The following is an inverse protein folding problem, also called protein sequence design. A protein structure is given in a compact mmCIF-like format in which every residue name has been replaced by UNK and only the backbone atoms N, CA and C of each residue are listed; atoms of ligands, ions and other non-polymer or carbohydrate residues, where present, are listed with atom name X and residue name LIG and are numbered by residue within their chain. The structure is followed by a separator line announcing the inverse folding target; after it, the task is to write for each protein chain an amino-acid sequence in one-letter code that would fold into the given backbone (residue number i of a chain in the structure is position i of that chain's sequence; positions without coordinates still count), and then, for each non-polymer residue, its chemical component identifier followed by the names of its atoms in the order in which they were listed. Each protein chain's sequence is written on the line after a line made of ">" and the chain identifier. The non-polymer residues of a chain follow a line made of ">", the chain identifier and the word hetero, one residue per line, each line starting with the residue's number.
data_IF_193690327381
#
_entry.id   IF_193690327381
#
_cell.length_a   1.000
_cell.length_b   1.000
_cell.length_c   1.000
_cell.angle_alpha   90.00
_cell.angle_beta   90.00
_cell.angle_gamma   90.00
#
_symmetry.space_group_name_H-M   'P 1'
#
loop_
_entity.id
_entity.type
_entity.pdbx_description
1 polymer ?
#
# COMPACT_ATOMS: atom_id res chain seq x y z
N UNK A 1 4.54 -18.97 23.28
CA UNK A 1 4.57 -19.32 22.01
C UNK A 1 5.70 -18.95 21.05
N UNK A 2 6.17 -17.83 21.07
CA UNK A 2 6.06 -16.72 19.74
C UNK A 2 7.61 -17.31 19.88
N UNK A 3 8.22 -17.17 20.53
CA UNK A 3 10.07 -17.86 20.71
C UNK A 3 10.44 -19.07 20.00
N UNK A 4 9.34 -20.12 20.05
CA UNK A 4 9.37 -21.35 19.44
C UNK A 4 9.04 -21.18 18.11
N UNK A 5 8.35 -20.03 18.00
CA UNK A 5 7.84 -19.98 16.28
C UNK A 5 8.71 -19.18 15.59
N UNK A 6 9.51 -18.18 16.30
CA UNK A 6 10.80 -17.80 15.64
C UNK A 6 12.13 -18.98 15.65
N UNK A 7 12.26 -19.62 16.49
CA UNK A 7 13.19 -20.62 16.47
C UNK A 7 12.94 -21.66 15.48
N UNK A 8 11.53 -22.05 14.77
CA UNK A 8 11.13 -22.94 14.00
C UNK A 8 11.25 -22.58 12.68
N UNK A 9 10.74 -21.13 12.63
CA UNK A 9 11.29 -20.32 11.25
C UNK A 9 12.30 -19.87 11.15
N UNK A 10 13.40 -19.68 11.54
CA UNK A 10 15.18 -19.57 11.61
C UNK A 10 15.69 -21.10 11.44
N UNK A 11 15.10 -22.05 11.79
CA UNK A 11 15.66 -23.59 11.64
C UNK A 11 14.90 -23.77 10.07
N UNK A 12 13.93 -23.55 9.34
CA UNK A 12 13.14 -23.67 8.32
C UNK A 12 14.01 -23.03 7.27
N UNK A 13 14.52 -21.86 7.64
CA UNK A 13 15.05 -21.25 6.99
C UNK A 13 16.18 -21.05 6.62
N UNK A 14 16.76 -21.78 7.26
CA UNK A 14 19.02 -22.50 7.49
C UNK A 14 19.24 -21.99 6.03
N UNK A 15 20.95 -22.03 6.16
CA UNK A 15 21.94 -21.40 5.47
C UNK A 15 21.73 -22.48 4.04
N UNK A 16 20.94 -23.72 3.96
CA UNK A 16 20.89 -24.86 2.92
C UNK A 16 19.80 -24.98 2.07
N UNK A 17 19.18 -24.13 2.11
CA UNK A 17 17.73 -24.17 1.37
C UNK A 17 18.09 -22.88 0.05
N UNK A 18 17.51 -23.43 -0.69
CA UNK A 18 17.45 -23.05 -1.83
C UNK A 18 16.37 -21.83 -2.31
N UNK A 19 16.38 -20.79 -3.07
CA UNK A 19 15.77 -19.49 -3.18
C UNK A 19 14.21 -19.71 -3.00
N UNK A 20 13.97 -20.77 -3.77
CA UNK A 20 12.19 -21.26 -3.99
C UNK A 20 11.62 -21.80 -2.89
N UNK A 21 12.67 -22.53 -1.96
CA UNK A 21 12.13 -23.25 -1.15
C UNK A 21 11.83 -21.75 0.30
N UNK A 22 12.68 -21.13 0.42
CA UNK A 22 12.54 -19.95 0.72
C UNK A 22 11.23 -18.80 0.65
N UNK A 23 11.51 -18.48 -0.46
CA UNK A 23 9.91 -18.14 -0.85
C UNK A 23 8.37 -18.59 -1.01
N UNK A 24 8.75 -20.14 -0.91
CA UNK A 24 7.49 -21.03 -0.89
C UNK A 24 7.24 -20.52 0.90
N UNK A 25 8.33 -20.98 2.06
CA UNK A 25 8.25 -20.97 3.32
C UNK A 25 7.92 -19.70 4.06
N UNK A 26 8.06 -18.67 3.49
CA UNK A 26 7.78 -17.29 3.85
C UNK A 26 6.58 -17.08 3.19
N UNK A 27 5.67 -17.47 1.94
CA UNK A 27 4.52 -17.15 1.74
C UNK A 27 3.66 -17.88 2.67
N UNK A 28 3.99 -19.49 2.70
CA UNK A 28 3.07 -20.42 3.70
C UNK A 28 3.24 -19.68 4.81
N UNK A 29 4.19 -19.46 5.66
CA UNK A 29 4.36 -18.50 7.16
C UNK A 29 3.09 -16.94 7.30
N UNK A 30 3.23 -16.53 5.97
CA UNK A 30 2.30 -15.35 5.75
C UNK A 30 0.40 -15.54 5.63
N UNK A 31 0.20 -16.85 4.88
CA UNK A 31 -1.24 -17.82 4.95
C UNK A 31 -1.08 -17.92 6.03
N UNK A 32 -0.59 -18.86 6.98
CA UNK A 32 -0.68 -19.02 8.16
C UNK A 32 -1.07 -18.15 9.57
N UNK A 33 0.31 -16.99 9.29
CA UNK A 33 -0.05 -16.03 9.59
C UNK A 33 -1.63 -14.96 9.93
N UNK A 34 -2.02 -14.90 8.51
CA UNK A 34 -3.04 -14.31 8.33
C UNK A 34 -4.76 -14.73 9.44
N UNK A 35 -4.13 -16.71 9.34
CA UNK A 35 -5.58 -17.54 9.56
C UNK A 35 -5.03 -17.16 11.18
N UNK A 36 -4.22 -16.97 11.49
CA UNK A 36 -3.70 -17.08 13.39
C UNK A 36 -4.27 -15.25 13.85
N UNK A 37 -3.97 -14.44 12.60
CA UNK A 37 -4.89 -13.48 13.57
C UNK A 37 -6.06 -13.04 13.25
N UNK A 38 -6.84 -13.94 11.99
CA UNK A 38 -8.11 -13.80 12.74
C UNK A 38 -8.74 -14.52 13.65
N UNK A 39 -8.33 -15.02 14.57
CA UNK A 39 -8.11 -15.91 15.37
C UNK A 39 -7.84 -16.03 16.60
N UNK A 40 -6.98 -14.22 16.92
CA UNK A 40 -6.65 -13.93 17.85
C UNK A 40 -5.73 -12.75 17.43
N UNK A 41 -6.15 -11.30 17.58
CA UNK A 41 -5.90 -9.94 16.67
C UNK A 41 -4.86 -9.56 18.03
N UNK A 42 -3.24 -10.21 17.86
CA UNK A 42 -2.24 -9.90 18.50
C UNK A 42 -1.13 -8.73 17.51
N UNK A 43 -1.87 -8.04 16.39
CA UNK A 43 -1.37 -7.75 15.58
C UNK A 43 -0.55 -6.94 15.32
N UNK A 44 -0.47 -5.75 16.67
CA UNK A 44 0.34 -5.03 17.40
C UNK A 44 1.12 -5.63 18.41
N UNK A 45 1.26 -6.92 18.99
CA UNK A 45 2.09 -7.53 19.66
C UNK A 45 3.02 -8.61 18.92
N UNK A 46 3.38 -9.40 19.92
CA UNK A 46 4.55 -10.43 19.41
C UNK A 46 4.20 -11.38 18.32
N UNK A 47 3.09 -11.32 17.85
CA UNK A 47 2.74 -12.21 16.40
C UNK A 47 2.75 -10.75 15.36
N UNK A 48 2.45 -9.91 15.37
CA UNK A 48 2.44 -9.34 14.46
C UNK A 48 4.07 -8.83 14.27
N UNK A 49 4.63 -8.27 15.40
CA UNK A 49 6.27 -7.94 15.16
C UNK A 49 6.76 -9.13 14.39
N UNK A 50 6.81 -9.99 15.03
CA UNK A 50 7.16 -11.22 14.10
C UNK A 50 6.81 -11.36 12.45
N UNK A 51 5.71 -11.23 12.43
CA UNK A 51 4.71 -11.39 10.88
C UNK A 51 5.96 -10.28 10.12
N UNK A 52 5.68 -8.99 10.78
CA UNK A 52 6.87 -7.48 9.92
C UNK A 52 8.00 -8.31 10.20
N UNK A 53 8.91 -8.94 10.77
CA UNK A 53 10.48 -9.27 10.46
C UNK A 53 10.13 -9.93 9.34
N UNK A 54 9.32 -11.33 9.69
CA UNK A 54 9.42 -12.03 7.90
C UNK A 54 9.00 -11.47 6.92
N UNK A 55 8.42 -10.90 6.67
CA UNK A 55 7.35 -10.05 5.41
C UNK A 55 8.56 -9.21 5.51
N UNK A 56 9.88 -8.83 6.20
CA UNK A 56 11.17 -8.00 5.42
C UNK A 56 11.83 -9.14 4.77
N UNK A 57 12.01 -9.89 5.67
CA UNK A 57 12.93 -11.14 5.32
C UNK A 57 12.32 -11.75 3.76
N UNK A 58 11.16 -11.90 3.47
CA UNK A 58 10.65 -12.51 2.43
C UNK A 58 10.54 -10.85 1.21
N UNK A 59 11.12 -9.98 1.35
CA UNK A 59 10.99 -8.79 0.16
C UNK A 59 12.32 -8.99 -0.06
N UNK A 60 13.51 -9.60 0.78
CA UNK A 60 14.83 -10.00 0.42
C UNK A 60 15.44 -11.08 -0.20
N UNK A 61 14.51 -11.57 -0.52
CA UNK A 61 14.71 -13.08 -1.05
C UNK A 61 14.91 -12.60 -2.64
N UNK A 62 16.23 -12.94 -3.73
CA UNK A 62 16.11 -12.94 -4.64
C UNK A 62 14.87 -13.47 -5.73
N UNK A 63 14.12 -13.21 -6.35
CA UNK A 63 13.18 -14.56 -6.67
C UNK A 63 13.47 -14.34 -8.54
N UNK A 64 14.21 -13.49 -8.98
CA UNK A 64 14.61 -13.49 -9.69
C UNK A 64 15.55 -14.68 -9.97
N UNK A 65 16.47 -14.24 -9.26
CA UNK A 65 17.48 -15.91 -9.61
C UNK A 65 16.96 -17.17 -8.55
N UNK A 66 15.89 -16.94 -8.31
CA UNK A 66 15.06 -18.24 -7.97
C UNK A 66 14.41 -18.71 -8.93
N UNK A 67 14.47 -18.00 -10.05
CA UNK A 67 13.66 -18.27 -11.42
C UNK A 67 12.10 -18.33 -11.29
N UNK A 68 12.00 -17.56 -10.43
CA UNK A 68 10.38 -17.11 -10.77
C UNK A 68 9.77 -15.83 -12.20
N UNK A 69 8.95 -16.53 -12.83
CA UNK A 69 8.62 -15.09 -13.53
C UNK A 69 8.61 -13.94 -12.61
N UNK A 70 8.39 -12.42 -13.03
CA UNK A 70 7.56 -11.58 -12.85
C UNK A 70 6.44 -11.40 -12.32
N UNK A 71 5.46 -11.63 -13.26
CA UNK A 71 3.92 -11.47 -13.29
C UNK A 71 3.68 -12.92 -11.85
N UNK A 72 4.47 -13.68 -11.74
CA UNK A 72 4.04 -14.72 -10.42
C UNK A 72 4.48 -14.30 -9.23
N UNK A 73 5.64 -13.67 -9.52
CA UNK A 73 6.11 -12.88 -8.18
C UNK A 73 5.16 -11.92 -7.58
N UNK A 74 4.66 -10.57 -8.63
CA UNK A 74 3.96 -9.43 -7.94
C UNK A 74 2.80 -9.92 -7.85
N UNK A 75 1.85 -11.29 -8.38
CA UNK A 75 0.55 -11.53 -8.40
C UNK A 75 0.87 -12.38 -6.46
N UNK A 76 1.54 -13.12 -6.34
CA UNK A 76 1.64 -13.73 -4.98
C UNK A 76 1.98 -12.51 -4.29
N UNK A 77 2.64 -11.71 -4.24
CA UNK A 77 3.02 -10.08 -3.14
C UNK A 77 1.61 -9.82 -3.06
N UNK A 78 1.15 -9.13 -4.38
CA UNK A 78 0.14 -8.39 -4.29
C UNK A 78 -1.63 -8.98 -3.35
N UNK A 79 -1.32 -10.17 -4.26
CA UNK A 79 -3.00 -11.07 -3.07
C UNK A 79 -2.54 -11.32 -1.38
N UNK A 80 -1.15 -11.21 -1.41
CA UNK A 80 -0.76 -11.26 0.25
C UNK A 80 -1.61 -10.05 0.93
N UNK A 81 -0.57 -9.05 0.02
CA UNK A 81 -1.12 -7.77 0.64
C UNK A 81 -2.36 -6.99 1.00
N UNK A 82 -3.58 -7.47 -0.11
CA UNK A 82 -5.01 -6.85 -0.50
C UNK A 82 -5.90 -7.78 1.02
N UNK A 83 -5.29 -9.39 1.17
CA UNK A 83 -5.56 -10.21 2.12
C UNK A 83 -4.97 -9.49 3.39
N UNK A 84 -4.03 -8.85 3.76
CA UNK A 84 -3.36 -8.58 4.87
C UNK A 84 -4.22 -7.53 5.47
N UNK A 85 -5.33 -7.50 6.33
CA UNK A 85 -6.02 -6.43 6.85
C UNK A 85 -6.07 -5.91 8.12
N UNK A 86 -4.33 -6.77 8.59
CA UNK A 86 -3.97 -6.52 10.14
C UNK A 86 -3.08 -5.88 10.09
N UNK A 87 -2.76 -4.66 9.52
CA UNK A 87 -2.34 -3.84 9.43
C UNK A 87 -0.89 -4.11 9.62
N UNK A 88 0.01 -5.31 9.18
CA UNK A 88 1.07 -5.70 8.92
C UNK A 88 2.52 -4.48 8.28
N UNK A 89 1.63 -3.55 7.66
CA UNK A 89 2.69 -2.51 7.35
C UNK A 89 2.59 -1.02 7.77
N UNK A 90 1.55 -0.93 9.13
CA UNK A 90 1.39 0.03 9.42
C UNK A 90 2.40 1.35 9.84
N UNK A 91 2.02 2.22 9.49
CA UNK A 91 3.48 3.44 9.55
C UNK A 91 4.80 3.27 7.96
N UNK A 92 4.49 2.18 7.88
CA UNK A 92 5.03 1.79 6.77
C UNK A 92 4.89 1.00 5.40
N UNK A 93 3.68 1.53 4.94
CA UNK A 93 2.73 0.89 3.32
C UNK A 93 3.35 0.63 2.10
N UNK A 94 4.61 1.81 2.16
CA UNK A 94 5.33 1.78 1.03
C UNK A 94 6.06 0.59 0.77
N UNK A 95 6.16 -0.33 2.29
CA UNK A 95 7.25 -1.52 1.85
C UNK A 95 7.14 -2.45 0.98
N UNK A 96 6.12 -2.64 0.90
CA UNK A 96 5.75 -3.83 -0.38
C UNK A 96 6.72 -3.38 -1.82
N UNK A 97 6.67 -2.13 -2.29
CA UNK A 97 6.77 -1.35 -3.60
C UNK A 97 8.00 -0.93 -3.89
N UNK A 98 9.12 -0.52 -2.25
CA UNK A 98 9.91 0.09 -2.68
C UNK A 98 11.33 -0.25 -3.57
N UNK A 99 10.66 -1.31 -3.94
CA UNK A 99 11.92 -2.56 -4.71
C UNK A 99 11.31 -2.74 -5.75
N UNK A 100 10.63 -2.19 -6.52
CA UNK A 100 9.62 -2.59 -7.95
C UNK A 100 10.37 -2.28 -8.59
N UNK A 101 11.25 -2.85 -9.74
CA UNK A 101 12.07 -2.29 -10.77
C UNK A 101 11.71 -1.45 -11.67
N UNK A 102 12.29 -0.84 -11.76
CA UNK A 102 12.27 -0.22 -13.46
C UNK A 102 11.45 -0.68 -14.23
N UNK A 103 10.35 -0.42 -14.68
CA UNK A 103 9.59 -0.93 -15.73
C UNK A 103 8.57 -2.02 -15.72
N UNK A 104 8.60 -2.27 -13.99
CA UNK A 104 7.77 -3.03 -13.73
C UNK A 104 6.57 -2.72 -12.63
N UNK A 105 6.39 -1.13 -12.36
CA UNK A 105 5.55 -0.39 -11.45
C UNK A 105 4.15 -0.73 -12.71
N UNK A 106 3.93 -0.51 -13.62
CA UNK A 106 2.72 -0.71 -14.17
C UNK A 106 2.00 -2.22 -14.77
N UNK A 107 3.16 -3.62 -14.64
CA UNK A 107 2.74 -4.45 -14.09
C UNK A 107 2.30 -4.90 -13.00
N UNK A 108 2.75 -4.12 -11.77
CA UNK A 108 2.04 -4.22 -10.45
C UNK A 108 0.77 -4.00 -10.48
N UNK A 109 0.61 -2.15 -11.04
CA UNK A 109 -0.61 -1.69 -11.17
C UNK A 109 -1.78 -2.77 -11.91
N UNK A 110 -1.13 -3.10 -13.12
CA UNK A 110 -2.75 -3.80 -13.59
C UNK A 110 -2.88 -5.34 -12.57
N UNK A 111 -1.64 -5.73 -11.94
CA UNK A 111 -2.53 -6.72 -11.41
C UNK A 111 -3.32 -6.22 -9.99
N UNK A 112 -2.54 -5.37 -9.64
CA UNK A 112 -3.75 -4.90 -8.21
C UNK A 112 -5.27 -4.13 -8.58
N UNK A 113 -5.38 -3.28 -10.33
CA UNK A 113 -6.77 -3.47 -11.01
C UNK A 113 -7.35 -4.41 -11.11
N UNK A 114 -6.67 -6.15 -11.46
CA UNK A 114 -7.35 -6.60 -11.73
C UNK A 114 -7.89 -7.64 -10.21
N UNK A 115 -7.61 -7.87 -9.37
CA UNK A 115 -7.43 -7.80 -8.42
C UNK A 115 -9.18 -7.21 -7.55
N UNK A 116 -9.13 -5.63 -7.75
CA UNK A 116 -9.78 -4.68 -7.67
C UNK A 116 -11.09 -5.14 -7.97
N UNK A 117 -11.21 -5.67 -9.25
CA UNK A 117 -12.21 -5.92 -10.00
C UNK A 117 -12.89 -7.08 -10.14
N UNK A 118 -11.73 -7.89 -9.63
CA UNK A 118 -12.46 -9.24 -9.10
C UNK A 118 -13.40 -9.43 -7.79
N UNK A 119 -12.22 -9.08 -7.13
CA UNK A 119 -12.87 -8.48 -5.37
C UNK A 119 -14.49 -8.19 -5.44
N UNK A 120 -14.30 -7.61 -6.11
CA UNK A 120 -15.69 -6.49 -6.69
C UNK A 120 -16.79 -7.17 -7.10
N UNK A 121 -16.44 -7.73 -8.49
CA UNK A 121 -17.21 -9.18 -9.01
C UNK A 121 -17.80 -10.17 -7.95
N UNK A 122 -16.87 -10.48 -6.51
CA UNK A 122 -17.29 -11.20 -5.86
C UNK A 122 -18.10 -10.70 -4.44
N UNK A 123 -18.29 -9.16 -4.71
CA UNK A 123 -18.77 -8.94 -3.46
C UNK A 123 -17.95 -8.39 -2.50
N UNK A 124 -16.38 -8.84 -2.09
CA UNK A 124 -15.59 -8.29 -1.19
C UNK A 124 -15.10 -6.70 -1.40
N UNK A 125 -16.43 -6.33 -1.52
CA UNK A 125 -15.90 -4.85 -1.92
C UNK A 125 -14.76 -3.84 -0.61
N UNK A 126 -14.38 -4.85 0.84
CA UNK A 126 -13.41 -4.53 1.23
C UNK A 126 -11.79 -4.65 1.12
N UNK A 127 -11.64 -5.82 0.62
CA UNK A 127 -10.81 -6.24 -0.36
C UNK A 127 -10.50 -5.50 -1.44
N UNK A 128 -11.52 -5.11 -2.39
CA UNK A 128 -11.39 -4.15 -3.47
C UNK A 128 -10.82 -2.99 -3.43
N UNK A 129 -11.21 -2.11 -1.96
CA UNK A 129 -10.65 -1.30 -1.40
C UNK A 129 -9.54 -1.39 -1.05
N UNK A 130 -9.25 -2.34 -0.73
CA UNK A 130 -7.31 -2.53 -0.14
C UNK A 130 -6.66 -2.55 -1.38
N UNK A 131 -7.24 -2.99 -2.38
CA UNK A 131 -6.19 -3.03 -3.64
C UNK A 131 -6.26 -1.59 -4.58
N UNK A 132 -7.47 -1.27 -4.38
CA UNK A 132 -6.95 0.49 -4.43
C UNK A 132 -6.07 1.08 -4.11
N UNK A 133 -6.26 1.19 -2.57
CA UNK A 133 -5.30 1.99 -2.01
C UNK A 133 -3.37 1.68 -2.16
N UNK A 134 -3.68 0.29 -2.80
CA UNK A 134 -2.14 -0.22 -2.85
C UNK A 134 -1.75 0.44 -3.96
N UNK A 135 -2.21 0.36 -5.23
CA UNK A 135 -2.11 1.67 -6.32
C UNK A 135 -1.50 2.58 -5.92
N UNK A 136 -2.30 3.36 -4.73
CA UNK A 136 -1.57 5.01 -4.14
C UNK A 136 -0.37 4.55 -3.72
N UNK A 137 -0.06 3.53 -2.71
CA UNK A 137 1.35 2.92 -2.01
C UNK A 137 2.41 2.51 -3.17
N UNK A 138 2.16 2.17 -3.76
CA UNK A 138 2.54 1.99 -5.42
C UNK A 138 3.24 2.84 -6.00
N UNK A 139 2.50 3.67 -6.00
CA UNK A 139 2.72 5.03 -7.09
C UNK A 139 3.22 6.15 -6.07
N UNK A 140 3.14 6.00 -4.45
CA UNK A 140 3.90 6.64 -3.84
C UNK A 140 5.66 6.26 -3.83
N UNK A 141 5.63 4.63 -3.46
CA UNK A 141 6.83 4.28 -3.49
C UNK A 141 7.73 4.92 -4.45
N UNK A 142 6.99 4.48 -5.98
CA UNK A 142 8.29 4.66 -7.39
C UNK A 142 8.20 6.49 -7.41
N UNK A 143 7.34 7.08 -6.27
CA UNK A 143 7.41 8.72 -6.56
C UNK A 143 7.11 8.89 -8.28
N UNK A 144 5.86 8.23 -8.63
CA UNK A 144 5.37 8.38 -9.84
C UNK A 144 4.04 9.45 -10.05
N UNK A 145 4.71 11.11 -9.98
CA UNK A 145 3.60 11.86 -9.74
C UNK A 145 2.85 12.15 -10.82
N UNK A 146 2.99 11.50 -12.02
CA UNK A 146 2.21 11.63 -13.09
C UNK A 146 0.84 10.78 -12.87
N UNK A 147 0.92 9.60 -11.84
CA UNK A 147 -0.07 9.11 -11.91
C UNK A 147 -0.99 9.61 -10.17
N UNK A 148 -0.50 10.28 -9.46
CA UNK A 148 -1.22 10.64 -8.60
C UNK A 148 -2.27 11.33 -8.29
N UNK A 149 -3.33 12.53 -9.54
CA UNK A 149 -3.65 12.57 -9.46
C UNK A 149 -4.74 11.23 -9.85
N UNK A 150 -4.61 10.39 -11.08
CA UNK A 150 -5.61 9.15 -11.21
C UNK A 150 -5.71 8.55 -10.06
N UNK A 151 -4.70 8.33 -8.71
CA UNK A 151 -4.62 7.79 -7.85
C UNK A 151 -5.34 8.02 -7.08
N UNK A 152 -5.45 9.39 -6.57
CA UNK A 152 -6.24 9.97 -6.15
C UNK A 152 -7.92 10.62 -5.68
N UNK A 153 -8.10 10.42 -7.00
CA UNK A 153 -9.23 10.46 -8.08
C UNK A 153 -9.84 8.70 -7.59
N UNK A 154 -9.17 7.68 -7.99
CA UNK A 154 -10.21 6.50 -7.64
C UNK A 154 -10.14 6.41 -6.19
N UNK A 155 -9.27 6.87 -5.55
CA UNK A 155 -9.25 6.39 -3.80
C UNK A 155 -10.67 7.50 -3.11
N UNK A 156 -11.16 8.59 -4.24
CA UNK A 156 -12.44 9.56 -3.41
C UNK A 156 -11.50 9.92 -2.02
N UNK A 157 -12.90 10.24 -1.45
CA UNK A 157 -12.88 10.57 -0.24
C UNK A 157 -12.85 9.55 1.17
N UNK A 158 -12.87 7.97 0.77
CA UNK A 158 -13.05 7.03 1.44
C UNK A 158 -11.63 6.65 1.99
N UNK A 159 -10.43 6.67 1.41
CA UNK A 159 -9.31 6.60 2.03
C UNK A 159 -8.06 7.36 2.45
N UNK A 160 -8.16 8.52 3.48
CA UNK A 160 -7.53 9.51 3.47
C UNK A 160 -5.46 9.17 3.48
N UNK A 161 -5.94 8.24 4.22
CA UNK A 161 -3.94 8.21 4.50
C UNK A 161 -3.41 8.09 3.35
N UNK A 162 -3.71 7.26 2.45
CA UNK A 162 -2.92 7.45 1.12
C UNK A 162 -2.84 8.60 0.18
N UNK A 163 -3.86 9.54 0.04
CA UNK A 163 -4.26 10.78 -0.34
C UNK A 163 -3.95 11.83 -0.24
N UNK A 164 -3.37 12.18 1.45
CA UNK A 164 -2.42 12.98 2.55
C UNK A 164 -0.94 12.50 2.01
N UNK A 165 -0.44 10.89 1.92
CA UNK A 165 0.84 10.78 1.98
C UNK A 165 0.99 11.29 0.37
N UNK A 166 0.87 10.99 -1.20
CA UNK A 166 0.91 11.47 -2.19
C UNK A 166 0.80 12.67 -2.55
N UNK A 167 -0.14 14.07 -1.41
CA UNK A 167 -0.03 15.34 -1.40
C UNK A 167 1.91 15.44 -0.63
N UNK A 168 1.94 14.98 0.28
CA UNK A 168 3.15 15.03 1.70
C UNK A 168 4.33 15.13 0.50
N UNK A 169 4.18 13.79 -0.55
CA UNK A 169 5.26 13.27 -1.32
C UNK A 169 5.32 14.49 -2.15
N UNK A 170 4.70 15.35 -2.84
CA UNK A 170 4.54 16.18 -3.76
C UNK A 170 4.81 16.95 -3.54
N UNK A 171 4.58 18.31 -2.19
CA UNK A 171 5.00 19.16 -1.54
C UNK A 171 6.57 18.68 -0.91
N UNK A 172 6.78 17.53 -0.72
CA UNK A 172 8.33 17.15 -0.38
C UNK A 172 9.33 17.40 -1.71
N UNK A 173 8.77 16.99 -2.64
CA UNK A 173 8.98 17.13 -4.21
C UNK A 173 9.15 18.64 -4.89
N UNK A 174 8.63 19.23 -4.05
CA UNK A 174 8.44 20.51 -4.41
C UNK A 174 7.49 20.91 -5.61
N UNK A 175 6.02 20.24 -5.15
CA UNK A 175 5.02 20.65 -6.71
C UNK A 175 3.88 20.74 -5.59
N UNK A 176 3.80 21.77 -5.61
CA UNK A 176 2.76 22.57 -4.41
C UNK A 176 1.39 21.80 -5.27
N UNK A 177 1.71 22.54 -6.69
CA UNK A 177 -0.13 22.64 -7.84
C UNK A 177 -0.52 20.94 -7.35
N UNK A 178 0.91 20.19 -7.55
CA UNK A 178 -0.10 18.33 -7.53
C UNK A 178 -0.47 18.17 -6.70
N UNK A 179 -0.08 18.23 -5.41
CA UNK A 179 -0.65 18.32 -3.86
C UNK A 179 -2.33 18.71 -3.74
N UNK A 180 -2.40 20.39 -4.49
CA UNK A 180 -3.38 20.88 -4.46
C UNK A 180 -4.53 19.70 -5.80
N UNK A 181 -3.93 19.25 -6.54
CA UNK A 181 -4.46 18.78 -7.44
C UNK A 181 -4.94 16.99 -6.93
N UNK A 182 -4.15 16.35 -6.16
CA UNK A 182 -4.44 15.75 -5.85
C UNK A 182 -5.81 15.39 -4.50
N UNK A 183 -5.55 16.45 -3.36
CA UNK A 183 -6.84 17.17 -2.79
C UNK A 183 -8.33 17.03 -3.49
N UNK A 184 -8.22 17.67 -4.69
CA UNK A 184 -9.19 18.07 -5.57
C UNK A 184 -9.72 16.72 -5.94
N UNK A 185 -9.06 15.79 -6.48
CA UNK A 185 -9.10 14.49 -7.40
C UNK A 185 -9.84 13.75 -6.26
N UNK A 186 -9.48 13.95 -5.39
CA UNK A 186 -10.07 13.19 -4.08
C UNK A 186 -11.26 13.64 -3.56
N UNK A 187 -11.80 14.63 -3.43
CA UNK A 187 -12.83 15.86 -2.45
C UNK A 187 -14.08 15.32 -3.63
N UNK A 188 -14.64 13.89 -3.28
CA UNK A 188 -15.67 13.21 -4.03
C UNK A 188 -16.60 12.98 -2.76
N UNK A 189 -17.44 12.80 -2.83
CA UNK A 189 -19.15 11.76 -1.67
C UNK A 189 -17.94 10.81 -0.93
N UNK A 190 -17.92 11.49 0.57
CA UNK A 190 -17.18 9.81 0.90
C UNK A 190 -16.80 10.36 2.70
N UNK A 191 -16.43 9.29 3.67
CA UNK A 191 -16.21 9.34 4.93
C UNK A 191 -15.49 10.60 5.81
N UNK A 192 -14.02 10.58 4.99
CA UNK A 192 -13.12 11.28 5.27
C UNK A 192 -13.25 12.94 4.34
N UNK A 193 -13.76 13.15 3.85
CA UNK A 193 -14.02 14.56 2.74
C UNK A 193 -13.66 15.71 3.46
N UNK A 194 -14.45 15.87 5.02
CA UNK A 194 -14.03 17.18 5.49
C UNK A 194 -12.46 17.15 6.60
N UNK A 195 -11.96 15.74 6.33
CA UNK A 195 -10.64 15.99 7.18
C UNK A 195 -9.85 16.02 5.71
N UNK A 196 -9.92 15.74 4.59
CA UNK A 196 -8.79 15.65 3.50
C UNK A 196 -8.58 17.36 3.15
N UNK A 197 -10.43 17.87 3.51
CA UNK A 197 -10.44 19.10 2.83
C UNK A 197 -9.66 20.20 4.20
N UNK A 198 -9.93 19.53 5.06
CA UNK A 198 -8.48 20.64 6.39
C UNK A 198 -7.33 20.00 6.01
N UNK A 199 -6.93 18.83 5.53
CA UNK A 199 -5.66 18.65 5.46
C UNK A 199 -5.08 19.17 4.08
N UNK A 200 -5.77 19.66 3.17
CA UNK A 200 -5.32 20.43 2.00
C UNK A 200 -5.11 21.82 2.88
N UNK A 201 -5.92 22.32 3.23
CA UNK A 201 -5.80 23.82 3.69
C UNK A 201 -4.71 23.68 4.78
N UNK A 202 -4.58 22.87 5.58
CA UNK A 202 -3.31 22.91 6.84
C UNK A 202 -2.37 22.78 5.60
N UNK A 203 -1.85 22.31 4.67
CA UNK A 203 -0.52 22.13 4.01
C UNK A 203 -0.64 22.87 2.76
N UNK A 204 -1.49 23.69 2.61
CA UNK A 204 -1.22 24.59 1.32
C UNK A 204 -1.76 26.16 0.92
N UNK A 205 -2.45 25.95 2.43
CA UNK A 205 -3.43 27.11 2.43
C UNK A 205 -4.59 27.13 1.57
N UNK A 206 -4.77 26.41 0.19
CA UNK A 206 -5.57 26.40 -0.77
C UNK A 206 -7.11 25.72 0.23
N UNK A 207 -8.24 25.73 -0.05
CA UNK A 207 -9.57 24.87 -0.24
C UNK A 207 -9.49 24.10 -1.08
N UNK A 208 -10.07 22.87 -1.20
CA UNK A 208 -10.03 22.10 -2.47
C UNK A 208 -11.27 22.49 -3.40
N UNK A 209 -12.23 22.26 -2.47
CA UNK A 209 -13.29 22.91 -3.22
C UNK A 209 -13.86 24.36 -3.46
N UNK A 210 -12.80 24.96 -3.71
CA UNK A 210 -13.13 26.76 -4.29
C UNK A 210 -12.33 26.40 -5.88
N UNK A 211 -12.76 27.42 -6.54
CA UNK A 211 -13.00 27.05 -8.20
C UNK A 211 -11.35 27.50 -8.54
N UNK A 212 -10.84 27.00 -9.67
CA UNK A 212 -9.34 27.57 -9.43
C UNK A 212 -9.54 29.33 -9.51
N UNK A 213 -8.50 29.62 -8.64
CA UNK A 213 -8.44 31.05 -9.04
C UNK A 213 -8.95 32.64 -8.55
N UNK A 214 -9.81 32.28 -7.05
CA UNK A 214 -10.81 32.79 -6.52
C UNK A 214 -9.55 33.81 -5.49
N UNK A 215 -9.12 34.65 -6.01
CA UNK A 215 -8.42 35.36 -5.06
C UNK A 215 -9.19 36.70 -4.03
N UNK A 216 -9.25 36.36 -2.60
CA UNK A 216 -10.36 37.32 -2.29
C UNK A 216 -10.20 38.39 -2.71
N UNK A 217 -11.30 39.26 -3.05
CA UNK A 217 -11.19 40.40 -3.58
C UNK A 217 -10.59 41.75 -2.40
N UNK A 218 -9.55 42.38 -2.83
CA UNK A 218 -9.08 43.51 -1.77
C UNK A 218 -10.15 44.17 -1.04
N UNK A 219 -9.81 43.79 0.39
CA UNK A 219 -10.77 44.79 1.24
C UNK A 219 -10.35 46.23 1.14
N UNK A 220 -11.63 46.83 1.16
CA UNK A 220 -11.71 48.40 0.80
C UNK A 220 -10.64 48.81 1.94
#
# INVERSE_FOLDING_TARGET
>A
MTRRLRDRLDKLDGPRHALPDRLALYRAFHTVGLELAHRGDDSYGVIGELRLEAFKTYLTIDWTTAGMEPADYWQDLCELMVCETHALTYEDDTLPFRRVPAGQADLVETILLSLEAEYRAAYEDFQADEAVQLVAWLHLAGRRYTSYVDAAHRLGSNHWQPVVALAESALAGRRPELAIDVFRAADQPGHHRDHLRAKCHQLTDVNPSDPDGAHPPPTP
#
